data_IF_195441444489
#
_entry.id   IF_195441444489
#
_cell.length_a   1.000
_cell.length_b   1.000
_cell.length_c   1.000
_cell.angle_alpha   90.00
_cell.angle_beta   90.00
_cell.angle_gamma   90.00
#
_symmetry.space_group_name_H-M   'P 1'
#
loop_
_entity.id
_entity.type
_entity.pdbx_description
1 polymer ?
#
# COMPACT_ATOMS: atom_id res chain seq x y z
N UNK A 1 31.52 -12.54 17.67
CA UNK A 1 31.13 -11.10 16.87
C UNK A 1 29.77 -10.48 16.30
N UNK A 2 29.70 -11.53 14.86
CA UNK A 2 27.76 -11.19 15.06
C UNK A 2 26.79 -11.45 15.51
N UNK A 3 26.88 -12.44 16.66
CA UNK A 3 26.01 -13.10 17.21
C UNK A 3 25.46 -11.85 18.21
N UNK A 4 26.69 -10.95 18.82
CA UNK A 4 26.52 -9.51 19.84
C UNK A 4 25.77 -8.79 18.74
N UNK A 5 26.09 -8.78 17.59
CA UNK A 5 25.54 -7.48 16.27
C UNK A 5 23.97 -7.93 16.26
N UNK A 6 23.70 -9.05 16.18
CA UNK A 6 21.96 -9.39 15.76
C UNK A 6 21.97 -9.71 17.41
N UNK A 7 21.95 -9.08 18.22
CA UNK A 7 21.10 -9.43 19.09
C UNK A 7 21.24 -7.95 19.78
N UNK A 8 22.02 -7.18 19.58
CA UNK A 8 21.96 -5.30 19.70
C UNK A 8 20.95 -5.07 18.37
N UNK A 9 20.57 -5.86 16.88
CA UNK A 9 19.69 -5.13 16.05
C UNK A 9 18.13 -5.62 17.01
N UNK A 10 18.21 -7.09 17.49
CA UNK A 10 17.12 -7.50 18.00
C UNK A 10 16.22 -6.88 19.39
N UNK A 11 17.36 -6.22 19.66
CA UNK A 11 17.04 -5.15 20.94
C UNK A 11 15.72 -4.02 20.76
N UNK A 12 16.89 -3.49 19.31
CA UNK A 12 16.44 -2.40 18.93
C UNK A 12 14.85 -2.61 18.12
N UNK A 13 14.85 -3.55 17.21
CA UNK A 13 13.30 -3.86 16.82
C UNK A 13 12.86 -3.88 17.63
N UNK A 14 12.65 -4.74 19.14
CA UNK A 14 11.94 -5.16 20.30
C UNK A 14 11.44 -3.51 20.39
N UNK A 15 12.39 -2.44 20.56
CA UNK A 15 12.42 -1.39 21.27
C UNK A 15 11.10 -0.52 20.31
N UNK A 16 11.61 -0.62 18.87
CA UNK A 16 10.92 0.00 18.16
C UNK A 16 9.40 -0.61 17.85
N UNK A 17 9.39 -2.30 17.79
CA UNK A 17 7.83 -2.77 18.26
C UNK A 17 7.11 -2.46 19.34
N UNK A 18 7.90 -2.45 20.56
CA UNK A 18 6.79 -1.87 21.72
C UNK A 18 6.32 -0.52 21.54
N UNK A 19 7.66 0.67 20.44
CA UNK A 19 6.70 1.52 20.33
C UNK A 19 5.40 2.21 19.01
N UNK A 20 5.27 1.37 18.34
CA UNK A 20 4.32 1.00 17.03
C UNK A 20 3.27 0.33 17.72
N UNK A 21 3.27 -0.90 18.88
CA UNK A 21 2.26 -1.61 19.29
C UNK A 21 1.19 -0.76 20.13
N UNK A 22 1.53 0.32 20.88
CA UNK A 22 0.55 1.48 21.15
C UNK A 22 0.62 2.41 19.96
N UNK A 23 0.80 2.43 18.89
CA UNK A 23 -0.27 3.37 18.60
C UNK A 23 -1.24 3.55 17.68
N UNK A 24 -2.31 4.63 17.46
CA UNK A 24 -3.03 4.27 16.93
C UNK A 24 -2.97 3.89 15.28
N UNK A 25 -1.78 4.42 14.34
CA UNK A 25 -1.87 3.78 13.34
C UNK A 25 -1.78 2.23 13.29
N UNK A 26 -1.25 1.43 14.39
CA UNK A 26 -1.48 -0.03 14.68
C UNK A 26 -2.57 -0.42 14.59
N UNK A 27 -3.29 -0.16 15.65
CA UNK A 27 -4.93 -0.59 16.44
C UNK A 27 -5.25 -0.38 15.12
N UNK A 28 -5.39 1.33 14.59
CA UNK A 28 -6.44 0.82 13.03
C UNK A 28 -5.98 0.18 12.21
N UNK A 29 -4.79 -0.43 12.09
CA UNK A 29 -4.60 -0.95 10.86
C UNK A 29 -5.19 -2.58 11.04
N UNK A 30 -4.77 -3.18 12.46
CA UNK A 30 -5.00 -4.50 12.80
C UNK A 30 -6.93 -4.62 12.64
N UNK A 31 -7.51 -3.69 13.26
CA UNK A 31 -9.45 -3.24 12.67
C UNK A 31 -9.14 -3.50 11.07
N UNK A 32 -8.69 -2.78 10.59
CA UNK A 32 -8.90 -2.92 9.05
C UNK A 32 -8.70 -4.51 8.23
N UNK A 33 -7.42 -5.20 8.85
CA UNK A 33 -7.06 -6.15 8.18
C UNK A 33 -7.63 -7.71 9.11
N UNK A 34 -8.51 -7.07 10.34
CA UNK A 34 -9.31 -8.67 10.85
C UNK A 34 -10.18 -9.14 10.07
N UNK A 35 -10.67 -8.65 8.93
CA UNK A 35 -12.20 -9.11 8.39
C UNK A 35 -11.12 -10.24 7.22
N UNK A 36 -9.81 -9.86 7.21
CA UNK A 36 -9.36 -10.42 5.44
C UNK A 36 -8.83 -11.58 5.95
N UNK A 37 -8.86 -12.50 5.03
CA UNK A 37 -8.29 -13.77 5.10
C UNK A 37 -6.94 -14.58 4.31
N UNK A 38 -5.98 -13.70 4.56
CA UNK A 38 -4.58 -14.38 4.22
C UNK A 38 -4.10 -14.57 5.27
N UNK A 39 -3.33 -15.56 4.24
CA UNK A 39 -2.35 -16.53 5.18
C UNK A 39 -0.81 -16.32 5.05
N UNK A 40 -0.49 -15.53 3.90
CA UNK A 40 1.17 -15.07 3.68
C UNK A 40 1.13 -13.69 3.96
N UNK A 41 2.51 -13.27 3.91
CA UNK A 41 2.60 -11.56 3.78
C UNK A 41 3.86 -11.76 2.57
N UNK A 42 3.88 -10.55 1.90
CA UNK A 42 4.96 -10.37 0.79
C UNK A 42 5.57 -9.05 0.92
N UNK A 43 6.15 -9.00 1.74
CA UNK A 43 7.06 -7.61 2.33
C UNK A 43 8.24 -7.06 0.95
N UNK A 44 7.73 -6.31 0.47
CA UNK A 44 8.78 -5.24 -0.66
C UNK A 44 8.69 -3.90 -0.40
N UNK A 45 10.05 -3.47 -0.85
CA UNK A 45 10.69 -1.93 -0.78
C UNK A 45 10.77 -1.56 0.72
N UNK A 46 11.45 -2.39 1.63
CA UNK A 46 11.16 -2.07 2.82
C UNK A 46 12.78 -1.14 2.97
N UNK A 47 13.72 -1.12 2.60
CA UNK A 47 14.81 -0.46 3.01
C UNK A 47 15.96 -1.48 3.49
N UNK A 48 17.14 -1.05 4.03
CA UNK A 48 18.12 -1.84 4.46
C UNK A 48 17.81 -1.77 6.45
N UNK A 49 17.12 -2.90 6.68
CA UNK A 49 17.10 -2.36 8.39
C UNK A 49 18.46 -2.26 9.37
N UNK A 50 19.35 -3.24 8.78
CA UNK A 50 20.67 -3.01 9.68
C UNK A 50 21.53 -1.25 9.53
N UNK A 51 20.92 -1.05 8.57
CA UNK A 51 21.78 0.54 8.33
C UNK A 51 20.48 1.71 8.66
N UNK A 52 19.31 1.43 7.92
CA UNK A 52 18.28 2.59 7.66
C UNK A 52 17.58 2.99 8.91
N UNK A 53 17.11 3.66 9.81
CA UNK A 53 16.41 4.22 10.74
C UNK A 53 14.75 3.44 10.74
N UNK A 54 14.09 4.41 9.35
CA UNK A 54 12.81 4.26 8.87
C UNK A 54 12.13 2.49 8.32
N UNK A 55 13.74 1.73 8.19
CA UNK A 55 12.95 0.47 7.70
C UNK A 55 13.28 -0.62 8.76
N UNK A 56 14.16 -0.28 9.97
CA UNK A 56 13.59 -1.01 11.29
C UNK A 56 12.38 -0.53 11.76
N UNK A 57 11.68 0.53 11.34
CA UNK A 57 10.58 0.56 12.20
C UNK A 57 9.61 -0.04 11.37
N UNK A 58 10.18 -0.49 10.15
CA UNK A 58 8.64 -0.73 8.97
C UNK A 58 9.08 -2.40 8.96
N UNK A 59 10.19 -2.84 9.49
CA UNK A 59 10.32 -4.15 9.74
C UNK A 59 9.63 -4.48 11.45
N UNK A 60 9.45 -3.76 12.03
CA UNK A 60 9.05 -3.81 13.63
C UNK A 60 7.68 -3.96 13.27
N UNK A 61 6.98 -3.60 12.43
CA UNK A 61 5.39 -3.09 12.10
C UNK A 61 5.11 -4.88 11.08
N UNK A 62 6.01 -4.79 10.51
CA UNK A 62 5.65 -6.11 9.52
C UNK A 62 5.69 -7.19 10.83
N UNK A 63 6.56 -7.88 11.72
CA UNK A 63 6.42 -8.15 12.78
C UNK A 63 5.09 -8.03 14.07
N UNK A 64 4.68 -7.02 14.03
CA UNK A 64 3.56 -7.04 14.75
C UNK A 64 2.12 -7.11 13.76
N UNK A 65 2.42 -7.13 12.48
CA UNK A 65 1.07 -7.45 12.22
C UNK A 65 0.77 -9.21 11.63
N UNK A 66 2.23 -9.40 11.03
CA UNK A 66 2.53 -11.15 11.45
C UNK A 66 1.57 -11.51 12.88
N UNK A 67 2.08 -10.97 13.99
CA UNK A 67 1.60 -11.87 15.30
C UNK A 67 -0.02 -11.20 15.29
N UNK A 68 -0.67 -10.49 14.84
CA UNK A 68 -1.73 -9.66 15.06
C UNK A 68 -2.64 -10.76 14.01
N UNK A 69 -2.11 -11.25 13.05
CA UNK A 69 -2.91 -12.20 11.81
C UNK A 69 -2.17 -13.51 11.77
N UNK A 70 -1.48 -13.67 13.02
CA UNK A 70 -1.15 -15.09 12.97
C UNK A 70 -0.18 -15.60 12.08
N UNK A 71 0.42 -14.80 11.19
CA UNK A 71 0.86 -15.51 10.58
C UNK A 71 2.44 -16.04 10.74
N UNK A 72 2.67 -17.25 10.21
CA UNK A 72 4.28 -17.72 10.84
C UNK A 72 5.30 -17.01 9.61
N UNK A 73 6.18 -17.01 10.39
CA UNK A 73 7.62 -16.82 9.85
C UNK A 73 8.07 -17.18 8.88
N UNK A 74 7.81 -18.39 8.36
CA UNK A 74 8.06 -19.28 6.85
C UNK A 74 6.84 -18.41 5.84
N UNK A 75 5.68 -18.02 6.42
CA UNK A 75 5.01 -17.51 5.21
C UNK A 75 5.04 -16.14 5.37
N UNK A 76 6.38 -15.11 5.59
CA UNK A 76 6.66 -14.01 5.45
C UNK A 76 8.18 -13.99 4.32
N UNK A 77 7.43 -13.64 3.00
CA UNK A 77 8.90 -13.71 2.07
C UNK A 77 8.89 -12.02 2.48
N UNK A 78 10.35 -12.00 1.87
CA UNK A 78 10.56 -10.49 1.94
C UNK A 78 11.84 -10.49 0.48
N UNK A 79 12.10 -9.00 0.05
CA UNK A 79 12.58 -8.38 -1.21
C UNK A 79 12.94 -7.01 -0.77
N UNK A 80 14.31 -6.69 -0.84
CA UNK A 80 14.29 -5.26 -1.60
C UNK A 80 16.04 -5.31 -1.89
N UNK A 81 16.07 -4.92 -2.98
CA UNK A 81 17.45 -4.35 -3.80
C UNK A 81 18.44 -3.76 -2.52
N UNK A 82 17.83 -2.91 -2.03
CA UNK A 82 18.35 -2.49 -0.68
C UNK A 82 19.51 -2.86 0.15
N UNK A 83 19.08 -4.67 -0.01
CA UNK A 83 19.00 -5.19 1.40
C UNK A 83 20.69 -5.80 1.22
N UNK A 84 20.95 -5.30 2.02
CA UNK A 84 22.61 -6.09 2.67
C UNK A 84 22.68 -7.72 2.89
N UNK A 85 23.98 -8.23 3.22
CA UNK A 85 23.89 -9.60 3.35
C UNK A 85 23.86 -9.91 5.03
N UNK A 86 23.96 -8.31 5.80
CA UNK A 86 23.55 -8.09 7.06
C UNK A 86 21.88 -8.91 7.08
N UNK A 87 21.13 -7.82 6.62
CA UNK A 87 19.77 -7.83 6.43
C UNK A 87 19.44 -8.96 6.07
N UNK A 88 19.92 -9.79 5.06
CA UNK A 88 19.11 -11.03 4.65
C UNK A 88 19.60 -12.46 5.51
N UNK A 89 20.93 -12.20 6.17
CA UNK A 89 20.88 -12.84 7.40
C UNK A 89 20.36 -13.04 8.53
N UNK A 90 20.22 -11.71 9.25
CA UNK A 90 19.06 -11.42 10.02
C UNK A 90 17.59 -11.72 9.84
N UNK A 91 16.93 -11.45 8.73
CA UNK A 91 15.55 -11.83 8.29
C UNK A 91 15.45 -13.27 8.56
N UNK A 92 16.54 -13.75 7.48
CA UNK A 92 16.99 -15.36 7.00
C UNK A 92 16.54 -16.16 8.96
N UNK A 93 17.27 -15.71 9.82
CA UNK A 93 18.15 -16.67 10.60
C UNK A 93 17.79 -16.13 12.23
N UNK A 94 17.79 -14.63 12.17
CA UNK A 94 17.32 -14.25 13.52
C UNK A 94 15.68 -14.31 13.34
N UNK A 95 14.76 -13.82 12.25
CA UNK A 95 13.56 -13.81 12.45
C UNK A 95 12.61 -15.24 11.48
N UNK A 96 13.63 -15.86 10.84
CA UNK A 96 13.14 -17.10 10.25
C UNK A 96 12.05 -16.78 8.70
N UNK A 97 12.18 -15.40 8.54
CA UNK A 97 11.42 -15.21 7.13
C UNK A 97 12.43 -15.75 6.10
N UNK A 98 11.50 -15.66 4.53
CA UNK A 98 11.95 -16.01 3.28
C UNK A 98 12.68 -14.64 3.10
N UNK A 99 14.09 -15.12 2.19
CA UNK A 99 14.51 -13.95 1.35
C UNK A 99 14.14 -14.29 0.26
N UNK A 100 13.94 -14.10 -0.82
CA UNK A 100 13.60 -14.19 -2.41
C UNK A 100 13.51 -13.19 -3.12
N UNK A 101 14.29 -13.50 -4.30
CA UNK A 101 13.97 -12.36 -5.41
C UNK A 101 12.90 -12.47 -6.38
N UNK A 102 12.55 -11.17 -6.42
CA UNK A 102 11.74 -11.09 -7.63
C UNK A 102 11.43 -12.38 -8.87
N UNK A 103 12.84 -13.01 -9.31
CA UNK A 103 12.77 -13.76 -9.97
C UNK A 103 12.30 -15.20 -9.46
N UNK A 104 12.97 -15.42 -8.50
CA UNK A 104 12.61 -17.00 -7.86
C UNK A 104 10.85 -16.77 -6.99
N UNK A 105 10.28 -15.57 -6.82
CA UNK A 105 9.01 -15.55 -6.35
C UNK A 105 7.45 -15.95 -7.53
N UNK A 106 7.64 -17.17 -7.67
CA UNK A 106 7.08 -17.32 -8.62
C UNK A 106 5.32 -17.61 -7.79
N UNK A 107 4.43 -17.11 -7.26
CA UNK A 107 3.36 -17.88 -6.86
C UNK A 107 2.18 -18.18 -7.89
N UNK A 108 1.54 -18.98 -7.39
CA UNK A 108 0.32 -19.26 -8.17
C UNK A 108 -0.79 -18.53 -7.62
N UNK A 109 -2.06 -18.30 -8.19
CA UNK A 109 -2.93 -17.85 -8.60
C UNK A 109 -3.86 -18.10 -6.50
N UNK A 110 -4.14 -19.19 -6.69
CA UNK A 110 -4.02 -19.37 -4.60
C UNK A 110 -3.25 -18.97 -3.92
N UNK A 111 -2.22 -18.85 -3.94
CA UNK A 111 -1.15 -18.36 -3.57
C UNK A 111 -1.20 -16.79 -3.49
N UNK A 112 -1.44 -16.12 -4.27
CA UNK A 112 -1.64 -14.96 -4.64
C UNK A 112 -2.85 -14.18 -4.15
N UNK A 113 -3.96 -14.91 -3.79
CA UNK A 113 -5.69 -14.54 -3.45
C UNK A 113 -5.14 -14.66 -1.87
N UNK A 114 -4.18 -15.34 -1.20
CA UNK A 114 -3.98 -15.81 0.41
C UNK A 114 -3.38 -14.57 0.77
N UNK A 115 -2.72 -13.93 -0.26
CA UNK A 115 -0.92 -12.95 0.17
C UNK A 115 -1.45 -11.38 0.81
N UNK A 116 -1.04 -11.00 1.75
CA UNK A 116 -0.66 -9.58 2.00
C UNK A 116 0.43 -8.79 1.40
N UNK A 117 0.64 -7.97 0.02
CA UNK A 117 1.76 -7.19 0.11
C UNK A 117 1.60 -6.27 0.41
N UNK A 118 2.78 -6.38 1.90
CA UNK A 118 3.52 -5.19 2.30
C UNK A 118 4.33 -4.16 1.96
N UNK A 119 4.11 -3.23 1.37
CA UNK A 119 4.84 -2.50 0.76
C UNK A 119 4.75 -0.56 0.54
N UNK A 120 5.89 -0.42 2.02
CA UNK A 120 5.52 0.55 3.23
C UNK A 120 5.66 1.44 2.04
N UNK A 121 6.51 1.51 1.49
CA UNK A 121 7.51 3.13 0.40
C UNK A 121 7.86 2.38 -0.95
N UNK A 122 7.07 1.42 -1.85
CA UNK A 122 7.28 1.22 -2.95
C UNK A 122 7.21 2.22 -3.73
N UNK A 123 8.31 2.25 -4.99
CA UNK A 123 8.16 3.02 -5.88
C UNK A 123 6.89 2.82 -7.14
N UNK A 124 6.34 3.75 -7.72
CA UNK A 124 4.86 3.37 -8.77
C UNK A 124 4.92 2.67 -9.36
N UNK A 125 6.88 2.70 -9.98
CA UNK A 125 7.12 1.06 -11.27
C UNK A 125 6.77 -0.07 -10.59
N UNK A 126 7.37 -0.13 -9.17
CA UNK A 126 7.32 -1.57 -8.27
C UNK A 126 5.55 -2.08 -8.35
N UNK A 127 4.49 -1.08 -8.09
CA UNK A 127 3.54 -0.94 -7.17
C UNK A 127 2.78 -1.94 -8.96
N UNK A 128 2.97 -0.86 -9.92
CA UNK A 128 2.80 -1.12 -11.31
C UNK A 128 2.75 -2.92 -11.67
N UNK A 129 4.33 -3.19 -11.59
CA UNK A 129 4.44 -4.46 -12.05
C UNK A 129 4.07 -5.68 -11.25
N UNK A 130 3.82 -5.02 -9.90
CA UNK A 130 3.33 -6.26 -8.75
C UNK A 130 1.40 -6.62 -9.62
N UNK A 131 1.16 -5.20 -9.28
CA UNK A 131 -0.52 -5.33 -10.09
C UNK A 131 -0.45 -5.95 -11.22
N UNK A 132 0.19 -5.49 -12.13
CA UNK A 132 0.20 -6.18 -13.55
C UNK A 132 0.59 -8.11 -13.60
N UNK A 133 1.77 -7.83 -12.99
CA UNK A 133 2.22 -9.75 -13.10
C UNK A 133 1.43 -10.48 -11.69
N UNK A 134 1.55 -10.08 -10.48
CA UNK A 134 0.77 -10.90 -9.71
C UNK A 134 -0.68 -10.98 -9.55
N UNK A 135 -1.20 -9.84 -9.70
CA UNK A 135 -2.49 -9.79 -9.67
C UNK A 135 -3.11 -9.69 -8.11
N UNK A 136 -2.72 -9.10 -7.12
CA UNK A 136 -2.90 -9.21 -5.47
C UNK A 136 -4.62 -8.63 -5.09
N UNK A 137 -4.65 -9.33 -4.62
CA UNK A 137 -6.40 -8.41 -3.80
C UNK A 137 -5.96 -7.65 -3.04
N UNK A 138 -5.23 -7.56 -2.03
CA UNK A 138 -4.86 -7.14 -0.47
C UNK A 138 -3.20 -6.26 -0.63
N UNK A 139 -3.25 -4.89 -0.87
CA UNK A 139 -1.84 -4.33 -0.48
C UNK A 139 -2.05 -3.60 0.31
N UNK A 140 -1.25 -3.71 1.71
CA UNK A 140 -0.85 -2.44 2.54
C UNK A 140 0.21 -2.01 2.02
N UNK A 141 0.24 -0.50 1.24
CA UNK A 141 1.45 -0.17 0.77
C UNK A 141 1.19 1.72 0.66
N UNK A 142 1.63 2.08 -0.43
CA UNK A 142 1.53 3.50 -0.69
C UNK A 142 -0.57 3.69 -0.98
N UNK A 143 -0.85 4.85 -0.45
CA UNK A 143 -2.57 5.16 -0.88
C UNK A 143 -2.24 5.66 -2.26
N UNK A 144 -2.76 4.62 -3.09
CA UNK A 144 -3.39 4.65 -4.45
C UNK A 144 -3.81 5.76 -5.20
N UNK A 145 -4.86 6.50 -4.46
CA UNK A 145 -5.50 7.80 -4.55
C UNK A 145 -4.43 9.00 -4.58
N UNK A 146 -3.34 8.80 -3.70
CA UNK A 146 -2.73 10.36 -3.99
C UNK A 146 -1.24 9.63 -4.32
N UNK A 147 -0.68 8.39 -4.96
CA UNK A 147 -0.12 7.97 -5.73
C UNK A 147 0.81 8.75 -6.88
N UNK A 148 -0.52 9.45 -7.88
CA UNK A 148 -0.52 9.96 -8.78
C UNK A 148 1.13 10.85 -8.54
N UNK A 149 1.15 11.78 -7.35
CA UNK A 149 2.06 13.12 -7.12
C UNK A 149 1.47 13.97 -8.14
N UNK A 150 2.93 14.46 -8.52
CA UNK A 150 2.90 15.67 -9.59
C UNK A 150 2.96 15.02 -11.16
N UNK A 151 2.47 13.94 -11.35
CA UNK A 151 2.27 13.50 -12.69
C UNK A 151 1.05 13.97 -13.42
N UNK A 152 0.94 14.38 -14.59
CA UNK A 152 -0.74 14.66 -15.27
C UNK A 152 -0.88 13.05 -15.16
N UNK A 153 -2.46 12.86 -15.60
CA UNK A 153 -2.72 11.60 -15.43
C UNK A 153 -2.50 11.12 -16.96
N UNK A 154 -2.42 11.71 -18.15
CA UNK A 154 -1.79 11.15 -19.16
C UNK A 154 -0.10 10.79 -19.09
N UNK A 155 0.54 11.23 -18.56
CA UNK A 155 1.74 10.28 -18.26
C UNK A 155 1.86 9.01 -17.32
N UNK A 156 0.92 9.98 -16.56
CA UNK A 156 0.61 8.36 -15.13
C UNK A 156 0.37 7.27 -15.91
N UNK A 157 -0.85 7.61 -16.66
CA UNK A 157 -1.48 6.36 -17.40
C UNK A 157 -0.47 5.63 -18.32
N UNK A 158 0.62 6.40 -19.06
CA UNK A 158 1.38 6.12 -19.93
C UNK A 158 2.27 5.17 -18.83
N UNK A 159 2.84 5.51 -17.94
CA UNK A 159 4.38 4.47 -17.34
C UNK A 159 3.29 3.49 -16.05
N UNK A 160 2.29 3.77 -15.63
CA UNK A 160 1.83 2.30 -14.59
C UNK A 160 0.52 2.56 -15.27
N UNK A 161 -0.21 1.91 -16.45
CA UNK A 161 -0.99 1.88 -17.12
C UNK A 161 -2.63 0.92 -15.87
N UNK A 162 -1.69 0.23 -15.37
CA UNK A 162 -2.73 -0.77 -14.24
C UNK A 162 -3.04 0.20 -13.15
N UNK A 163 -2.16 1.19 -12.45
CA UNK A 163 -2.15 1.59 -11.29
C UNK A 163 -3.17 2.80 -11.69
N UNK A 164 -2.69 3.27 -12.88
CA UNK A 164 -3.75 4.42 -13.29
C UNK A 164 -5.05 4.01 -13.52
N UNK A 165 -5.28 3.01 -14.07
CA UNK A 165 -6.75 2.59 -14.39
C UNK A 165 -7.52 2.10 -13.26
N UNK A 166 -6.76 1.53 -12.17
CA UNK A 166 -7.46 1.45 -11.02
C UNK A 166 -7.50 2.73 -10.28
N UNK A 167 -6.69 3.39 -10.05
CA UNK A 167 -7.08 5.26 -9.53
C UNK A 167 -8.09 5.57 -10.46
N UNK A 168 -8.26 5.85 -11.73
CA UNK A 168 -9.59 6.48 -12.15
C UNK A 168 -10.80 5.57 -12.01
N UNK A 169 -11.10 4.34 -11.70
CA UNK A 169 -12.32 3.61 -11.39
C UNK A 169 -12.24 3.96 -9.76
N UNK A 170 -11.14 4.19 -8.69
CA UNK A 170 -11.78 4.64 -7.43
C UNK A 170 -11.97 6.45 -7.92
N UNK A 171 -11.77 7.19 -8.10
CA UNK A 171 -12.28 8.97 -8.83
C UNK A 171 -13.84 8.53 -8.86
N UNK A 172 -13.91 7.47 -9.83
CA UNK A 172 -15.09 7.53 -10.36
C UNK A 172 -16.70 7.30 -9.47
N UNK A 173 -16.36 5.77 -9.05
CA UNK A 173 -16.99 5.12 -7.77
C UNK A 173 -17.06 6.81 -6.53
N UNK A 174 -16.30 7.08 -6.29
CA UNK A 174 -16.01 8.31 -5.21
C UNK A 174 -17.14 9.77 -5.71
N UNK A 175 -16.98 10.00 -6.83
CA UNK A 175 -17.78 10.63 -7.70
C UNK A 175 -19.03 11.00 -7.25
N UNK A 176 -19.38 9.30 -8.30
CA UNK A 176 -20.83 8.72 -8.21
C UNK A 176 -21.52 9.06 -6.68
N UNK A 177 -21.03 8.58 -5.94
CA UNK A 177 -21.02 8.38 -4.27
C UNK A 177 -21.54 9.56 -3.53
N UNK A 178 -20.49 11.08 -4.42
CA UNK A 178 -21.02 12.08 -3.99
C UNK A 178 -22.56 12.49 -4.67
N UNK A 179 -22.76 12.20 -5.84
CA UNK A 179 -23.81 12.46 -6.79
C UNK A 179 -25.51 12.10 -6.51
N UNK A 180 -25.00 10.81 -5.32
CA UNK A 180 -26.51 9.86 -4.89
C UNK A 180 -26.67 11.47 -3.84
N UNK A 181 -28.03 11.19 -4.30
CA UNK A 181 -28.86 12.08 -3.30
C UNK A 181 -28.98 12.05 -1.84
N UNK A 182 -28.47 12.90 -1.27
CA UNK A 182 -28.18 12.58 0.51
C UNK A 182 -29.50 12.70 1.11
N UNK A 183 -30.02 11.61 1.71
CA UNK A 183 -31.06 11.79 2.83
C UNK A 183 -31.39 13.18 3.11
N UNK A 184 -32.76 13.38 2.90
CA UNK A 184 -33.35 14.74 2.99
C UNK A 184 -33.01 15.31 4.33
N UNK A 185 -31.81 15.38 4.80
CA UNK A 185 -31.24 16.83 5.86
C UNK A 185 -31.61 18.04 5.79
N UNK A 186 -33.12 18.33 5.13
CA UNK A 186 -33.59 20.05 5.58
C UNK A 186 -32.98 21.25 5.17
N UNK A 187 -31.59 20.75 4.84
CA UNK A 187 -30.76 22.19 4.51
C UNK A 187 -30.58 21.92 2.71
N UNK A 188 -31.24 23.24 2.53
CA UNK A 188 -31.32 24.00 1.21
C UNK A 188 -30.03 24.02 0.80
N UNK A 189 -29.35 23.06 -0.27
CA UNK A 189 -28.33 24.14 -0.80
C UNK A 189 -28.48 25.17 -1.40
N UNK A 190 -27.71 26.45 -0.79
CA UNK A 190 -27.17 27.91 -1.62
C UNK A 190 -26.70 27.39 -2.56
N UNK A 191 -27.57 27.44 -3.79
CA UNK A 191 -26.84 27.50 -5.08
C UNK A 191 -26.17 29.33 -5.56
N UNK A 192 -24.90 29.38 -5.15
CA UNK A 192 -23.95 30.64 -5.89
C UNK A 192 -24.30 31.42 -6.94
N UNK A 193 -25.17 32.79 -6.96
CA UNK A 193 -25.54 33.29 -7.93
C UNK A 193 -24.81 33.39 -9.32
N UNK A 194 -24.69 32.71 -10.40
CA UNK A 194 -23.84 32.70 -11.38
C UNK A 194 -23.64 33.99 -11.60
N UNK A 195 -22.34 34.52 -11.64
CA UNK A 195 -21.53 35.36 -12.07
C UNK A 195 -21.54 35.75 -13.16
N UNK A 196 -21.68 36.38 -13.95
CA UNK A 196 -21.59 36.66 -15.71
C UNK A 196 -20.64 36.30 -15.95
N UNK A 197 -20.04 35.58 -16.85
CA UNK A 197 -19.09 34.74 -17.03
C UNK A 197 -18.57 35.83 -18.28
N UNK A 198 -17.29 36.36 -17.88
CA UNK A 198 -16.01 36.71 -19.03
C UNK A 198 -15.90 35.59 -19.99
N UNK A 199 -15.26 35.81 -20.85
CA UNK A 199 -14.70 34.66 -21.72
C UNK A 199 -13.08 35.07 -21.25
N UNK A 200 -12.89 33.77 -20.36
CA UNK A 200 -11.46 32.97 -20.57
C UNK A 200 -11.34 32.44 -21.30
N UNK A 201 -10.58 33.06 -22.41
CA UNK A 201 -9.63 32.84 -23.46
C UNK A 201 -8.19 31.55 -22.73
N UNK A 202 -8.65 30.70 -23.19
CA UNK A 202 -7.98 29.35 -22.68
C UNK A 202 -8.42 29.08 -21.69
N UNK A 203 -9.93 27.94 -21.64
CA UNK A 203 -9.95 26.42 -20.94
C UNK A 203 -8.95 25.55 -21.13
N UNK A 204 -8.26 25.17 -20.32
CA UNK A 204 -7.04 23.88 -20.51
C UNK A 204 -8.58 22.73 -20.03
N UNK A 205 -8.74 22.14 -21.94
CA UNK A 205 -9.93 20.89 -21.72
C UNK A 205 -8.67 19.78 -21.95
N UNK A 206 -9.16 19.29 -20.46
CA UNK A 206 -8.17 17.89 -20.36
C UNK A 206 -8.49 16.58 -21.57
N UNK A 207 -7.14 16.13 -21.98
CA UNK A 207 -7.85 15.36 -22.80
C UNK A 207 -8.37 13.88 -22.22
N UNK A 208 -9.31 13.63 -23.33
CA UNK A 208 -10.05 12.10 -22.99
C UNK A 208 -9.29 10.97 -22.72
N UNK A 209 -9.06 10.32 -21.84
CA UNK A 209 -7.78 9.26 -21.85
C UNK A 209 -8.66 8.22 -21.87
N UNK A 210 -8.17 7.31 -22.81
CA UNK A 210 -8.57 5.69 -23.06
C UNK A 210 -8.18 4.62 -21.60
N UNK A 211 -8.78 4.34 -21.12
CA UNK A 211 -8.23 2.86 -19.60
C UNK A 211 -8.70 2.10 -20.61
N UNK A 212 -7.61 1.11 -20.48
CA UNK A 212 -8.29 -0.08 -20.51
C UNK A 212 -8.96 -1.01 -19.26
N UNK A 213 -9.81 -0.72 -19.10
CA UNK A 213 -10.59 -1.82 -18.24
C UNK A 213 -11.32 -2.78 -18.04
N UNK A 214 -11.77 -2.87 -19.16
CA UNK A 214 -11.85 -4.31 -20.06
C UNK A 214 -10.80 -5.40 -19.69
N UNK A 215 -9.97 -5.25 -20.23
CA UNK A 215 -8.21 -6.62 -20.17
C UNK A 215 -7.74 -6.31 -18.64
N UNK A 216 -8.12 -5.11 -17.56
CA UNK A 216 -7.59 -5.34 -16.23
C UNK A 216 -8.25 -6.76 -15.28
N UNK A 217 -7.90 -7.15 -14.47
CA UNK A 217 -8.38 -8.64 -13.74
C UNK A 217 -9.35 -7.97 -12.51
N UNK A 218 -9.27 -6.49 -12.48
CA UNK A 218 -10.50 -5.85 -11.12
C UNK A 218 -11.45 -4.97 -11.78
N UNK A 219 -12.45 -4.70 -11.09
CA UNK A 219 -13.64 -3.99 -11.13
C UNK A 219 -13.40 -2.27 -10.60
N UNK A 220 -12.85 -2.79 -9.10
CA UNK A 220 -12.96 -2.07 -8.67
C UNK A 220 -11.75 -1.85 -7.40
N UNK A 221 -11.31 -0.61 -6.68
CA UNK A 221 -10.32 -0.74 -5.79
C UNK A 221 -11.31 -0.36 -4.19
N UNK A 222 -10.95 -0.59 -3.25
CA UNK A 222 -11.16 0.26 -1.94
C UNK A 222 -10.15 0.53 -1.35
N UNK A 223 -9.72 1.89 -0.49
CA UNK A 223 -8.76 2.67 -0.66
C UNK A 223 -9.23 2.85 1.04
N UNK A 224 -8.72 2.61 2.25
CA UNK A 224 -8.34 3.00 3.48
C UNK A 224 -7.11 3.43 3.71
N UNK A 225 -7.15 5.03 3.91
CA UNK A 225 -6.04 5.70 4.65
C UNK A 225 -5.64 5.20 6.22
N UNK A 226 -4.03 4.82 6.27
CA UNK A 226 -3.63 4.58 7.81
C UNK A 226 -3.25 5.90 8.07
N UNK A 227 -3.84 6.46 8.67
CA UNK A 227 -2.58 7.96 9.79
C UNK A 227 -1.82 7.44 10.28
N UNK A 228 -0.46 8.49 9.99
CA UNK A 228 0.93 8.10 11.24
C UNK A 228 0.21 9.13 12.21
N UNK A 229 0.67 9.24 12.98
CA UNK A 229 0.79 9.64 14.41
C UNK A 229 1.86 11.45 14.14
N UNK A 230 1.13 12.83 14.04
CA UNK A 230 2.32 13.79 13.62
C UNK A 230 3.13 13.94 14.64
N UNK A 231 3.19 13.10 15.80
CA UNK A 231 4.13 13.83 16.64
C UNK A 231 5.26 12.27 16.75
N UNK A 232 5.06 11.23 16.29
CA UNK A 232 5.67 10.03 16.50
C UNK A 232 7.19 9.92 15.74
N UNK A 233 8.21 9.47 16.57
CA UNK A 233 9.53 9.25 15.93
C UNK A 233 9.77 8.13 14.01
N UNK A 234 8.37 7.15 14.53
CA UNK A 234 8.19 6.65 13.27
C UNK A 234 7.40 7.07 12.03
N UNK A 235 6.69 8.62 12.05
CA UNK A 235 6.15 9.09 11.20
C UNK A 235 5.99 9.17 9.88
N UNK A 236 7.70 9.42 9.08
CA UNK A 236 8.13 9.23 7.67
C UNK A 236 8.30 7.88 7.72
N UNK A 237 7.87 7.25 8.57
CA UNK A 237 8.54 5.39 8.22
C UNK A 237 6.94 4.90 7.45
N UNK A 238 5.62 5.23 7.81
CA UNK A 238 4.83 5.29 7.14
C UNK A 238 3.58 6.79 6.65
N UNK A 239 4.60 7.21 5.63
CA UNK A 239 4.10 8.10 5.33
C UNK A 239 3.22 7.43 3.82
N UNK A 240 2.13 8.25 3.83
CA UNK A 240 1.02 7.98 2.93
C UNK A 240 0.39 6.14 2.77
N UNK A 241 0.87 5.56 4.13
CA UNK A 241 0.52 4.24 4.04
C UNK A 241 -1.21 3.76 3.69
N UNK A 242 -1.93 2.84 3.41
CA UNK A 242 -2.82 2.80 3.09
C UNK A 242 -3.21 1.33 2.89
N UNK A 243 -4.48 1.04 3.76
CA UNK A 243 -4.63 -0.78 2.93
C UNK A 243 -5.92 -0.49 1.58
N UNK A 244 -5.07 -0.47 0.29
CA UNK A 244 -5.62 -0.89 -0.91
C UNK A 244 -6.00 -2.47 -1.25
N UNK A 245 -7.77 -2.36 -0.87
CA UNK A 245 -8.13 -3.81 -1.37
C UNK A 245 -8.65 -3.51 -2.61
N UNK A 246 -7.99 -4.58 -3.71
CA UNK A 246 -8.39 -4.59 -5.15
C UNK A 246 -9.19 -5.51 -5.08
N UNK A 247 -10.60 -5.42 -6.05
CA UNK A 247 -11.85 -6.03 -6.57
C UNK A 247 -11.58 -6.89 -7.43
N UNK A 248 -11.40 -7.98 -7.71
CA UNK A 248 -11.55 -8.83 -9.07
C UNK A 248 -12.84 -9.12 -9.74
N UNK A 249 -12.65 -8.97 -10.85
CA UNK A 249 -13.53 -9.63 -11.94
C UNK A 249 -14.14 -10.75 -11.39
N UNK A 250 -15.27 -11.31 -11.31
CA UNK A 250 -15.83 -12.52 -11.03
C UNK A 250 -15.39 -13.21 -12.96
N UNK A 251 -14.87 -14.48 -12.17
CA UNK A 251 -14.61 -15.03 -13.69
C UNK A 251 -15.76 -15.63 -14.10
N UNK A 252 -16.40 -15.30 -14.98
CA UNK A 252 -17.52 -15.72 -16.12
C UNK A 252 -17.14 -17.63 -16.19
#
# INVERSE_FOLDING_TARGET
MESTRFESLAAKLQKHEQCVAQSDLYTHTVTLLRPLKFTMIRCLALGSPTQEFQALYQLAYLKLLASSCNIEAKNISCYDPAFLAEDTQFLANALGYVVEAPEEYCPGPETTGSTLYYMPHAPRTLTESVLAQHRPRWLLANDFSVTMGTLTKARFLQECPTLATLVHLFDQNTAQKLAEPAQEDGFVRVVSRKRRSRPRKNVYVEPELEYDVPGKYFRDVHISRIKADAGAPWRDSFSDLALNVVVPKEKK
#
